data_IF_765173313775
#
_entry.id   IF_765173313775
#
_cell.length_a   1.000
_cell.length_b   1.000
_cell.length_c   1.000
_cell.angle_alpha   90.00
_cell.angle_beta   90.00
_cell.angle_gamma   90.00
#
_symmetry.space_group_name_H-M   'P 1'
#
loop_
_entity.id
_entity.type
_entity.pdbx_description
1 polymer ?
#
# COMPACT_ATOMS: atom_id res chain seq x y z
N UNK A 1 16.96 -5.61 1.16
CA UNK A 1 15.67 -5.91 1.33
C UNK A 1 15.07 -6.35 -0.31
N UNK A 2 14.82 -7.02 -0.67
CA UNK A 2 14.63 -7.33 -2.06
C UNK A 2 13.26 -6.74 -2.59
N UNK A 3 13.03 -6.39 -3.58
CA UNK A 3 11.82 -5.50 -3.80
C UNK A 3 10.35 -5.82 -3.82
N UNK A 4 10.40 -7.66 -4.10
CA UNK A 4 9.21 -8.15 -3.68
C UNK A 4 8.30 -7.74 -2.30
N UNK A 5 9.37 -7.43 -1.56
CA UNK A 5 8.99 -6.80 -0.15
C UNK A 5 8.09 -5.47 -0.10
N UNK A 6 8.24 -4.67 -0.92
CA UNK A 6 7.84 -3.67 -1.25
C UNK A 6 6.33 -3.83 -1.73
N UNK A 7 5.11 -2.62 -0.90
CA UNK A 7 4.18 -3.15 -1.24
C UNK A 7 4.07 -1.51 -2.03
N UNK A 8 3.23 -1.44 -3.32
CA UNK A 8 3.53 -0.23 -4.28
C UNK A 8 1.85 0.34 -4.47
N UNK A 9 1.61 1.18 -4.45
CA UNK A 9 0.43 2.14 -4.84
C UNK A 9 1.29 3.22 -5.70
N UNK A 10 0.20 3.36 -7.46
CA UNK A 10 1.12 3.94 -7.87
C UNK A 10 -0.11 5.01 -8.65
N UNK A 11 0.11 5.23 -9.96
CA UNK A 11 -0.80 6.60 -10.40
C UNK A 11 -1.62 7.52 -9.16
N UNK A 12 -1.32 8.03 -8.54
CA UNK A 12 -1.86 9.23 -7.37
C UNK A 12 -1.43 10.27 -8.58
N UNK A 13 -2.35 10.61 -9.07
CA UNK A 13 -2.06 12.18 -10.04
C UNK A 13 -3.68 12.36 -10.40
N UNK A 14 -3.79 13.37 -10.54
CA UNK A 14 -4.97 14.52 -11.45
C UNK A 14 -5.62 13.26 -12.08
N UNK A 15 -5.57 12.61 -13.00
CA UNK A 15 -5.91 11.98 -13.56
C UNK A 15 -6.34 10.38 -13.56
N UNK A 16 -5.86 10.20 -12.14
CA UNK A 16 -5.34 8.73 -11.64
C UNK A 16 -6.31 8.64 -10.48
N UNK A 17 -5.72 7.17 -9.78
CA UNK A 17 -5.72 7.74 -7.99
C UNK A 17 -6.07 8.96 -7.27
N UNK A 18 -7.39 9.25 -6.86
CA UNK A 18 -7.20 10.80 -6.01
C UNK A 18 -6.57 10.76 -4.76
N UNK A 19 -5.54 11.52 -4.19
CA UNK A 19 -4.77 11.63 -3.84
C UNK A 19 -5.75 11.11 -2.19
N UNK A 20 -6.57 12.01 -2.17
CA UNK A 20 -7.61 11.84 -0.59
C UNK A 20 -7.90 10.34 -0.24
N UNK A 21 -8.41 9.39 -1.31
CA UNK A 21 -9.00 8.04 -1.32
C UNK A 21 -7.72 7.23 -1.78
N UNK A 22 -6.34 7.70 -1.97
CA UNK A 22 -5.26 6.77 -2.51
C UNK A 22 -4.74 6.79 -0.29
N UNK A 23 -4.85 8.46 0.37
CA UNK A 23 -4.35 8.68 1.65
C UNK A 23 -4.93 7.14 2.39
N UNK A 24 -6.66 7.29 2.28
CA UNK A 24 -7.08 6.50 2.95
C UNK A 24 -6.83 4.96 2.80
N UNK A 25 -6.50 4.63 1.68
CA UNK A 25 -6.28 3.41 1.01
C UNK A 25 -4.83 2.89 2.19
N UNK A 26 -3.75 3.79 1.33
CA UNK A 26 -2.36 3.72 2.37
C UNK A 26 -2.22 3.52 3.90
N UNK A 27 -3.67 3.93 4.64
CA UNK A 27 -3.65 3.94 5.97
C UNK A 27 -4.15 2.97 6.15
N UNK A 28 -5.48 1.87 5.48
CA UNK A 28 -5.65 0.38 5.68
C UNK A 28 -4.23 -0.72 5.30
N UNK A 29 -3.88 -0.13 4.19
CA UNK A 29 -2.62 -0.96 4.06
C UNK A 29 -1.46 -1.19 5.40
N UNK A 30 -1.14 -0.05 5.87
CA UNK A 30 -0.08 0.35 6.85
C UNK A 30 -1.06 -0.27 7.94
N UNK A 31 -1.94 -0.09 8.14
CA UNK A 31 -2.46 -1.19 9.55
C UNK A 31 -2.65 -2.90 9.24
N UNK A 32 -2.36 -2.90 8.08
CA UNK A 32 -2.54 -4.33 7.78
C UNK A 32 -1.38 -4.81 8.08
N UNK A 33 -0.15 -4.03 7.21
CA UNK A 33 1.03 -3.83 7.71
C UNK A 33 1.73 -4.80 9.06
N UNK A 34 1.45 -3.64 9.58
CA UNK A 34 1.70 -3.71 11.39
C UNK A 34 0.96 -4.93 12.24
N UNK A 35 -0.46 -5.18 11.22
CA UNK A 35 -0.91 -6.71 12.38
C UNK A 35 -0.14 -7.66 11.51
N UNK A 36 -0.08 -8.11 10.49
CA UNK A 36 0.80 -9.06 9.98
C UNK A 36 2.08 -9.24 10.27
N UNK A 37 2.60 -8.35 10.34
CA UNK A 37 4.39 -8.44 10.38
C UNK A 37 4.88 -8.12 9.13
N UNK A 38 4.11 -8.13 8.52
CA UNK A 38 4.46 -8.30 6.42
C UNK A 38 4.30 -7.55 5.66
N UNK A 39 4.84 -7.73 4.83
CA UNK A 39 4.65 -6.41 3.22
C UNK A 39 5.13 -7.12 1.97
N UNK A 40 4.50 -6.51 0.55
CA UNK A 40 4.48 -6.75 -0.54
C UNK A 40 4.09 -8.15 -0.84
N UNK A 41 4.63 -9.10 -1.45
CA UNK A 41 4.11 -10.83 -1.83
C UNK A 41 3.52 -11.49 -0.39
N UNK A 42 4.42 -10.91 0.47
CA UNK A 42 3.90 -11.87 1.66
C UNK A 42 2.57 -10.97 2.79
N UNK A 43 2.23 -10.04 2.16
CA UNK A 43 0.99 -8.72 2.41
C UNK A 43 -0.28 -9.80 2.28
N UNK A 44 -1.30 -9.81 3.08
CA UNK A 44 -2.25 -10.32 2.84
C UNK A 44 -3.56 -9.17 2.44
N UNK A 45 -3.83 -8.79 2.07
CA UNK A 45 -4.55 -7.10 1.41
C UNK A 45 -6.29 -7.58 1.45
#
# INVERSE_FOLDING_TARGET
MPEANRTVVSNIHKNGTNAVEAGAHIASVVKKMLQQKASGTGLQL
#
